data_IF_619635554074
#
_entry.id   IF_619635554074
#
_cell.length_a   1.000
_cell.length_b   1.000
_cell.length_c   1.000
_cell.angle_alpha   90.00
_cell.angle_beta   90.00
_cell.angle_gamma   90.00
#
_symmetry.space_group_name_H-M   'P 1'
#
loop_
_entity.id
_entity.type
_entity.pdbx_description
1 polymer ?
#
# COMPACT_ATOMS: atom_id res chain seq x y z
N UNK A 1 39.05 -18.07 -2.01
CA UNK A 1 39.82 -17.57 -0.67
C UNK A 1 38.55 -18.12 0.64
N UNK A 2 38.71 -19.52 -0.16
CA UNK A 2 39.74 -20.25 2.11
C UNK A 2 38.51 -19.63 3.15
N UNK A 3 38.03 -20.57 3.65
CA UNK A 3 38.18 -22.13 4.23
C UNK A 3 37.55 -22.00 5.52
N UNK A 4 36.52 -22.52 5.87
CA UNK A 4 36.68 -24.16 6.36
C UNK A 4 36.14 -24.19 7.90
N UNK A 5 35.58 -25.19 8.05
CA UNK A 5 35.74 -26.35 9.18
C UNK A 5 34.31 -25.79 10.42
N UNK A 6 33.86 -26.66 10.43
CA UNK A 6 33.61 -28.46 10.45
C UNK A 6 32.61 -28.68 11.76
N UNK A 7 32.04 -30.01 11.13
CA UNK A 7 30.70 -30.56 11.67
C UNK A 7 32.01 -31.74 12.83
N UNK A 8 31.10 -31.80 14.46
CA UNK A 8 31.38 -32.98 14.87
C UNK A 8 30.33 -33.38 15.70
N UNK A 9 29.14 -34.58 15.37
CA UNK A 9 29.32 -35.79 15.57
C UNK A 9 29.86 -36.58 16.66
N UNK A 10 29.62 -37.37 17.32
CA UNK A 10 29.57 -38.57 18.12
C UNK A 10 28.35 -38.87 18.91
N UNK A 11 27.42 -39.46 19.32
CA UNK A 11 27.74 -41.01 19.07
C UNK A 11 27.89 -41.50 20.26
N UNK A 12 27.31 -42.31 21.01
CA UNK A 12 28.06 -43.80 22.19
C UNK A 12 29.04 -43.44 23.32
N UNK A 13 27.65 -43.81 23.97
CA UNK A 13 28.09 -45.26 24.67
C UNK A 13 27.00 -46.17 25.87
N UNK A 14 26.59 -46.97 25.76
CA UNK A 14 26.33 -48.08 25.95
C UNK A 14 27.12 -48.72 26.67
N UNK A 15 26.52 -49.43 27.75
CA UNK A 15 27.02 -50.55 28.44
C UNK A 15 27.28 -50.48 29.86
N UNK A 16 27.29 -50.90 30.77
CA UNK A 16 27.59 -52.55 31.20
C UNK A 16 26.69 -52.34 32.43
N UNK A 17 26.22 -53.95 32.19
CA UNK A 17 26.37 -55.85 33.31
C UNK A 17 25.91 -55.26 34.56
N UNK A 18 24.53 -56.04 34.62
CA UNK A 18 24.32 -57.62 34.71
C UNK A 18 25.20 -58.00 35.87
N UNK A 19 25.12 -59.20 36.59
CA UNK A 19 24.25 -59.84 37.89
C UNK A 19 24.71 -60.45 38.73
N UNK A 20 24.40 -60.37 39.87
CA UNK A 20 25.22 -61.74 40.67
C UNK A 20 24.00 -62.31 41.45
N UNK A 21 24.53 -63.58 41.04
CA UNK A 21 23.55 -64.52 41.80
C UNK A 21 24.27 -65.31 42.75
N UNK A 22 23.75 -65.63 44.39
CA UNK A 22 23.86 -66.60 45.34
C UNK A 22 23.15 -66.94 45.58
N UNK A 23 22.65 -68.16 45.24
CA UNK A 23 22.29 -69.29 45.91
C UNK A 23 22.88 -69.90 47.22
N UNK A 24 22.06 -69.83 48.43
CA UNK A 24 21.92 -70.50 48.74
C UNK A 24 21.07 -71.18 50.10
N UNK A 25 20.90 -72.80 49.50
CA UNK A 25 20.01 -73.31 50.21
C UNK A 25 20.01 -73.81 51.24
N UNK A 26 18.91 -73.58 52.52
CA UNK A 26 19.47 -74.52 54.03
C UNK A 26 17.75 -74.78 54.01
N UNK A 27 17.89 -76.33 54.09
CA UNK A 27 16.95 -77.44 54.86
C UNK A 27 16.37 -76.92 56.09
N UNK A 28 15.22 -77.49 56.01
CA UNK A 28 14.29 -77.62 56.66
C UNK A 28 14.65 -78.08 58.08
N UNK A 29 13.99 -78.26 59.35
CA UNK A 29 13.70 -79.15 60.11
C UNK A 29 12.44 -79.00 60.74
N UNK A 30 11.15 -79.69 60.48
CA UNK A 30 9.89 -79.44 61.52
C UNK A 30 10.47 -80.03 62.71
N UNK A 31 10.03 -79.18 63.80
CA UNK A 31 9.58 -79.38 65.28
C UNK A 31 8.28 -79.19 65.46
N UNK A 32 7.22 -80.21 66.15
CA UNK A 32 6.19 -80.54 66.17
C UNK A 32 5.92 -79.58 67.37
N UNK A 33 5.13 -78.43 67.54
CA UNK A 33 4.95 -77.67 68.78
C UNK A 33 3.71 -78.37 69.43
N UNK A 34 3.73 -78.22 70.34
CA UNK A 34 2.98 -78.52 71.91
C UNK A 34 1.47 -77.98 71.58
N UNK A 35 0.53 -78.50 71.32
CA UNK A 35 -0.84 -78.32 71.37
C UNK A 35 -1.83 -77.15 72.13
N UNK A 36 -1.06 -76.48 73.06
CA UNK A 36 -0.92 -75.57 73.83
C UNK A 36 -0.64 -73.84 73.40
N UNK A 37 0.44 -73.89 72.37
CA UNK A 37 0.55 -72.75 71.87
C UNK A 37 0.15 -72.68 70.44
N UNK A 38 -0.82 -74.14 70.32
CA UNK A 38 -1.63 -73.48 68.93
C UNK A 38 -3.30 -72.78 69.30
N UNK A 39 -3.38 -73.61 70.57
CA UNK A 39 -4.58 -72.75 71.09
C UNK A 39 -4.45 -71.46 71.49
N UNK A 40 -3.71 -71.00 71.67
CA UNK A 40 -2.98 -69.65 72.16
C UNK A 40 -3.15 -68.51 70.90
N UNK A 41 -3.03 -69.25 69.80
CA UNK A 41 -2.82 -68.39 68.72
C UNK A 41 -4.02 -68.71 67.97
N UNK A 42 -4.58 -69.50 67.98
CA UNK A 42 -5.81 -69.14 67.62
C UNK A 42 -7.03 -68.28 68.35
N UNK A 43 -6.97 -68.47 69.96
CA UNK A 43 -7.14 -67.10 70.21
C UNK A 43 -6.65 -65.87 70.57
N UNK A 44 -5.57 -65.87 70.20
CA UNK A 44 -5.25 -64.24 69.83
C UNK A 44 -5.70 -63.73 68.40
N UNK A 45 -5.61 -64.68 67.48
CA UNK A 45 -6.94 -64.45 66.05
C UNK A 45 -7.84 -64.33 66.26
N UNK A 46 -8.61 -64.61 67.26
CA UNK A 46 -10.10 -64.84 67.34
C UNK A 46 -10.38 -63.36 67.74
N UNK A 47 -9.34 -62.57 69.35
CA UNK A 47 -9.04 -61.48 69.61
C UNK A 47 -9.07 -59.95 68.28
N UNK A 48 -8.21 -60.31 68.28
CA UNK A 48 -7.83 -59.71 67.00
C UNK A 48 -8.56 -59.38 65.62
N UNK A 49 -9.57 -60.69 65.41
CA UNK A 49 -10.32 -60.39 64.43
C UNK A 49 -11.85 -59.85 64.82
N UNK A 50 -12.01 -59.87 66.33
CA UNK A 50 -13.39 -59.06 66.72
C UNK A 50 -12.80 -57.73 67.47
N UNK A 51 -11.53 -57.01 67.29
CA UNK A 51 -10.78 -55.54 67.62
C UNK A 51 -11.01 -55.05 65.97
N UNK A 52 -10.56 -55.97 64.82
CA UNK A 52 -10.54 -55.80 63.63
C UNK A 52 -12.25 -55.05 63.09
N UNK A 53 -12.87 -55.84 63.87
CA UNK A 53 -14.57 -55.64 63.12
C UNK A 53 -15.23 -54.75 63.89
N UNK A 54 -14.85 -54.50 65.37
CA UNK A 54 -15.22 -53.55 66.42
C UNK A 54 -14.54 -52.14 66.08
N UNK A 55 -13.52 -52.05 65.27
CA UNK A 55 -13.34 -50.47 65.39
C UNK A 55 -13.98 -50.32 63.58
N UNK A 56 -14.06 -51.40 63.05
CA UNK A 56 -15.04 -51.19 61.16
C UNK A 56 -16.80 -50.64 61.95
N UNK A 57 -17.09 -51.06 63.20
CA UNK A 57 -18.38 -50.52 63.32
C UNK A 57 -18.93 -48.95 64.35
N UNK A 58 -17.89 -48.23 64.50
CA UNK A 58 -17.71 -47.02 65.03
C UNK A 58 -18.41 -46.07 64.32
N UNK A 59 -19.33 -45.54 64.15
CA UNK A 59 -20.08 -44.29 63.10
C UNK A 59 -18.83 -43.17 63.10
N UNK A 60 -18.72 -42.82 61.63
CA UNK A 60 -17.36 -42.33 61.26
C UNK A 60 -18.32 -40.32 61.67
N UNK A 61 -17.83 -39.83 62.59
CA UNK A 61 -18.16 -38.21 62.87
C UNK A 61 -18.68 -37.83 61.83
N UNK A 62 -20.20 -37.61 61.63
CA UNK A 62 -20.63 -36.74 60.25
C UNK A 62 -20.18 -35.07 60.74
N UNK A 63 -19.84 -34.78 59.98
CA UNK A 63 -19.00 -33.09 60.04
C UNK A 63 -20.44 -32.12 59.50
N UNK A 64 -20.94 -31.06 60.80
CA UNK A 64 -22.02 -29.58 59.92
C UNK A 64 -21.01 -29.55 58.97
N UNK A 65 -21.56 -29.30 58.13
CA UNK A 65 -20.71 -27.90 57.00
C UNK A 65 -21.99 -26.76 56.74
N UNK A 66 -21.63 -26.24 56.47
CA UNK A 66 -22.68 -24.77 55.30
C UNK A 66 -22.71 -25.26 54.34
N UNK A 67 -23.32 -25.06 53.57
CA UNK A 67 -23.53 -25.29 51.70
C UNK A 67 -24.19 -23.91 51.40
N UNK A 68 -23.47 -23.34 50.08
CA UNK A 68 -23.99 -22.71 49.12
C UNK A 68 -24.58 -23.43 47.79
N UNK A 69 -25.51 -22.66 47.33
CA UNK A 69 -25.66 -23.18 46.18
C UNK A 69 -24.93 -22.73 44.76
N UNK A 70 -24.38 -23.26 43.92
CA UNK A 70 -23.45 -22.57 42.70
C UNK A 70 -25.03 -22.37 41.63
N UNK A 71 -24.72 -21.14 41.48
CA UNK A 71 -25.49 -19.68 40.79
C UNK A 71 -25.29 -19.64 39.76
N UNK A 72 -25.55 -20.04 38.44
CA UNK A 72 -25.38 -19.68 37.07
C UNK A 72 -25.74 -18.52 36.86
N UNK A 73 -24.13 -18.05 36.70
CA UNK A 73 -24.62 -16.39 36.13
C UNK A 73 -23.46 -16.23 34.34
N UNK A 74 -24.28 -15.89 33.98
CA UNK A 74 -23.68 -15.47 31.99
C UNK A 74 -22.93 -14.40 32.66
N UNK A 75 -21.41 -14.40 32.63
CA UNK A 75 -20.59 -14.02 32.32
C UNK A 75 -20.13 -13.45 30.95
N UNK A 76 -20.37 -12.26 30.74
CA UNK A 76 -19.85 -11.34 29.50
C UNK A 76 -18.28 -11.26 29.35
N UNK A 77 -17.37 -12.29 29.42
CA UNK A 77 -16.03 -11.46 29.29
C UNK A 77 -15.42 -10.59 28.02
N UNK A 78 -15.83 -9.16 28.41
CA UNK A 78 -15.43 -8.30 27.65
C UNK A 78 -13.49 -8.19 26.95
N UNK A 79 -13.79 -9.26 26.13
CA UNK A 79 -12.20 -9.63 25.26
C UNK A 79 -11.54 -7.80 25.52
N UNK A 80 -10.23 -8.10 25.67
CA UNK A 80 -9.45 -7.05 25.76
C UNK A 80 -9.27 -6.04 24.66
N UNK A 81 -10.29 -4.79 24.65
CA UNK A 81 -10.74 -3.97 23.33
C UNK A 81 -9.14 -2.99 23.03
N UNK A 82 -8.92 -3.55 22.06
CA UNK A 82 -7.39 -2.83 21.77
C UNK A 82 -8.01 -1.54 20.98
N UNK A 83 -7.77 -0.45 21.99
CA UNK A 83 -7.88 1.12 21.61
C UNK A 83 -6.42 2.00 21.63
N UNK A 84 -6.17 2.28 20.35
CA UNK A 84 -5.14 3.32 19.87
C UNK A 84 -5.40 4.35 19.77
N UNK A 85 -4.89 5.81 20.08
CA UNK A 85 -4.65 6.75 19.53
C UNK A 85 -4.28 7.00 18.04
N UNK A 86 -5.03 7.85 17.11
CA UNK A 86 -4.39 8.03 16.34
C UNK A 86 -4.90 9.71 15.81
N UNK A 87 -4.93 10.31 14.09
CA UNK A 87 -5.44 11.52 13.59
C UNK A 87 -6.38 11.65 12.48
N UNK A 88 -6.95 12.05 12.34
CA UNK A 88 -7.82 11.93 11.23
C UNK A 88 -7.19 12.59 9.71
N UNK A 89 -7.26 11.85 8.72
CA UNK A 89 -6.24 12.41 7.41
C UNK A 89 -7.30 11.99 6.37
N UNK A 90 -7.65 13.05 5.36
CA UNK A 90 -8.09 12.74 4.03
C UNK A 90 -7.12 11.74 3.57
N UNK A 91 -7.68 11.09 2.81
CA UNK A 91 -7.84 9.58 1.32
C UNK A 91 -6.88 10.39 0.42
N UNK A 92 -7.19 11.14 -0.20
CA UNK A 92 -6.13 12.29 -0.78
C UNK A 92 -6.18 13.43 -0.57
N UNK A 93 -4.85 13.96 -0.51
CA UNK A 93 -4.04 15.39 0.00
C UNK A 93 -3.49 15.20 -1.07
N UNK A 94 -3.74 16.64 -1.96
CA UNK A 94 -3.02 16.75 -3.09
C UNK A 94 -2.74 18.54 -2.62
N UNK A 95 -1.06 19.08 -2.97
CA UNK A 95 -0.76 20.42 -2.96
C UNK A 95 -0.74 20.29 -4.89
N UNK A 96 -1.50 21.49 -5.10
CA UNK A 96 -1.44 21.99 -6.32
C UNK A 96 -0.03 22.85 -6.31
N UNK A 97 1.03 22.54 -7.02
CA UNK A 97 1.79 23.34 -7.79
C UNK A 97 1.59 24.45 -9.04
N UNK A 98 2.74 25.33 -9.22
CA UNK A 98 2.73 25.96 -10.35
C UNK A 98 3.33 24.58 -11.44
N UNK A 99 3.13 24.94 -12.68
CA UNK A 99 4.41 23.73 -13.59
C UNK A 99 5.11 25.21 -14.25
N UNK A 100 4.69 26.58 -14.17
CA UNK A 100 5.45 27.63 -14.73
C UNK A 100 6.12 28.39 -13.95
N UNK A 101 7.12 29.58 -13.53
CA UNK A 101 7.24 30.10 -12.74
C UNK A 101 6.70 31.96 -13.20
N UNK A 102 6.03 32.46 -12.58
CA UNK A 102 5.15 33.92 -12.73
C UNK A 102 4.83 34.36 -11.90
N UNK A 103 3.77 35.58 -11.53
CA UNK A 103 3.60 36.25 -10.58
C UNK A 103 2.01 35.86 -10.61
N UNK A 104 1.38 36.10 -9.62
CA UNK A 104 0.18 35.36 -9.12
C UNK A 104 -0.63 36.74 -9.51
N UNK A 105 -1.28 36.89 -10.82
CA UNK A 105 -2.37 37.86 -10.58
C UNK A 105 -3.87 37.71 -10.31
N UNK A 106 -4.01 37.31 -10.36
CA UNK A 106 -5.72 36.33 -9.66
C UNK A 106 -5.91 35.16 -8.71
N UNK A 107 -5.82 34.94 -7.56
CA UNK A 107 -6.34 33.84 -7.27
C UNK A 107 -8.07 33.97 -6.36
N UNK A 108 -9.21 32.63 -6.84
CA UNK A 108 -10.14 32.65 -6.97
C UNK A 108 -10.84 31.92 -5.80
N UNK A 109 -10.31 31.30 -4.52
CA UNK A 109 -10.37 30.72 -3.66
C UNK A 109 -9.89 31.12 -2.31
N UNK A 110 -10.65 30.53 -1.23
CA UNK A 110 -9.83 31.10 0.20
C UNK A 110 -9.99 29.51 0.82
N UNK A 111 -9.27 29.79 2.13
CA UNK A 111 -9.64 28.48 2.58
C UNK A 111 -10.58 28.51 3.58
N UNK A 112 -10.97 26.98 2.89
CA UNK A 112 -12.09 26.44 3.70
C UNK A 112 -13.22 26.58 2.53
N UNK A 113 -13.11 27.12 1.28
CA UNK A 113 -13.76 27.24 -0.16
C UNK A 113 -13.72 25.49 -0.46
N UNK A 114 -15.50 24.95 -1.19
CA UNK A 114 -15.18 23.95 -2.17
C UNK A 114 -15.01 24.08 -3.32
N UNK A 115 -14.56 23.34 -3.72
CA UNK A 115 -13.61 23.28 -5.58
C UNK A 115 -14.24 22.15 -6.22
N UNK A 116 -14.49 22.21 -7.06
CA UNK A 116 -14.91 21.17 -8.50
C UNK A 116 -13.35 20.90 -9.33
N UNK A 117 -13.28 19.37 -9.57
CA UNK A 117 -12.38 19.10 -10.46
C UNK A 117 -12.61 20.14 -11.68
N UNK A 118 -11.26 20.86 -12.17
CA UNK A 118 -11.02 22.08 -13.43
C UNK A 118 -11.08 23.07 -12.84
N UNK A 119 -12.14 23.76 -11.98
CA UNK A 119 -12.37 24.93 -11.80
C UNK A 119 -11.01 25.82 -11.51
N UNK A 120 -10.98 27.05 -11.98
CA UNK A 120 -9.75 28.02 -11.56
C UNK A 120 -9.52 28.35 -10.30
N UNK A 121 -8.32 27.97 -10.03
CA UNK A 121 -7.84 28.33 -8.36
C UNK A 121 -7.30 29.75 -8.72
N UNK A 122 -6.17 29.66 -9.34
CA UNK A 122 -5.09 31.23 -9.35
C UNK A 122 -4.92 31.33 -11.03
N UNK A 123 -4.68 32.65 -11.42
CA UNK A 123 -3.97 33.07 -12.79
C UNK A 123 -3.08 33.59 -12.55
N UNK A 124 -2.05 33.24 -12.95
CA UNK A 124 -0.90 33.83 -12.98
C UNK A 124 -0.70 35.02 -14.40
N UNK A 125 0.08 35.87 -14.19
CA UNK A 125 0.54 37.28 -15.32
C UNK A 125 0.74 36.17 -16.50
N UNK A 126 0.16 36.33 -17.23
CA UNK A 126 0.14 35.35 -18.91
C UNK A 126 0.97 36.49 -20.01
N UNK A 127 0.63 37.49 -20.12
CA UNK A 127 1.73 38.59 -20.96
C UNK A 127 3.23 38.30 -21.92
N UNK A 128 3.75 37.78 -21.28
CA UNK A 128 5.02 37.01 -21.29
C UNK A 128 4.67 35.75 -22.60
N UNK A 129 3.96 34.70 -21.65
CA UNK A 129 3.93 33.58 -22.05
C UNK A 129 2.70 34.26 -23.61
N UNK A 130 1.73 34.68 -23.64
CA UNK A 130 1.17 35.07 -24.59
C UNK A 130 2.33 35.69 -25.57
N UNK A 131 3.03 36.50 -25.64
CA UNK A 131 4.07 37.06 -26.44
C UNK A 131 5.33 35.80 -27.17
N UNK A 132 5.57 34.88 -26.26
CA UNK A 132 5.93 33.79 -26.64
C UNK A 132 5.06 32.72 -27.65
N UNK A 133 3.73 32.24 -27.55
CA UNK A 133 2.94 31.82 -28.40
C UNK A 133 3.34 32.88 -30.11
N UNK A 134 2.59 33.93 -29.84
CA UNK A 134 2.91 34.71 -30.61
C UNK A 134 3.93 34.71 -31.59
N UNK A 135 4.72 34.72 -31.39
CA UNK A 135 6.39 34.97 -31.79
C UNK A 135 6.26 33.38 -32.09
N UNK A 136 6.19 31.82 -31.81
CA UNK A 136 6.32 30.64 -32.31
C UNK A 136 5.04 31.06 -33.25
N UNK A 137 4.12 31.35 -33.34
CA UNK A 137 3.42 31.39 -34.24
C UNK A 137 3.58 31.86 -35.45
N UNK A 138 4.45 33.13 -36.00
CA UNK A 138 5.24 33.79 -36.47
C UNK A 138 6.09 33.08 -36.93
N UNK A 139 6.92 32.16 -36.38
CA UNK A 139 7.64 31.50 -36.93
C UNK A 139 7.08 30.14 -38.01
N UNK A 140 6.27 29.47 -37.01
CA UNK A 140 5.32 28.46 -37.94
C UNK A 140 4.90 29.02 -39.02
N UNK A 141 4.17 30.25 -39.01
CA UNK A 141 3.77 30.97 -40.85
C UNK A 141 4.82 31.27 -41.51
N UNK A 142 5.66 31.62 -41.04
CA UNK A 142 7.04 31.67 -42.15
C UNK A 142 7.68 30.39 -42.27
N UNK A 143 8.02 29.49 -41.42
CA UNK A 143 8.25 27.88 -42.51
C UNK A 143 7.13 27.39 -42.86
N UNK A 144 6.16 27.78 -43.03
CA UNK A 144 5.00 27.18 -43.86
C UNK A 144 4.85 28.31 -44.88
N UNK A 145 4.81 29.35 -44.86
CA UNK A 145 5.12 30.14 -46.49
C UNK A 145 6.41 29.61 -47.09
N UNK A 146 7.58 29.60 -46.14
CA UNK A 146 8.89 28.53 -47.21
C UNK A 146 8.67 27.60 -47.56
N UNK A 147 7.69 26.47 -47.11
CA UNK A 147 7.43 25.22 -47.70
C UNK A 147 6.48 25.25 -49.23
N UNK A 148 5.50 26.16 -48.64
CA UNK A 148 4.53 26.67 -49.85
C UNK A 148 5.36 26.99 -51.11
N UNK A 149 6.39 28.44 -50.63
CA UNK A 149 7.24 28.57 -51.66
C UNK A 149 7.77 27.73 -52.89
N UNK A 150 8.58 26.57 -52.04
CA UNK A 150 9.25 25.34 -52.62
C UNK A 150 8.50 24.49 -53.24
N UNK A 151 7.25 24.44 -52.52
CA UNK A 151 6.18 23.25 -52.87
C UNK A 151 5.42 23.95 -54.61
N UNK A 152 5.25 25.25 -54.44
CA UNK A 152 5.09 26.17 -55.58
C UNK A 152 5.73 26.14 -56.87
N UNK A 153 7.38 25.62 -56.77
CA UNK A 153 8.46 25.51 -57.89
C UNK A 153 8.80 26.50 -58.22
N UNK A 154 9.15 26.67 -59.34
CA UNK A 154 9.30 28.14 -60.09
C UNK A 154 8.22 28.47 -60.51
N UNK A 155 8.86 29.98 -60.60
CA UNK A 155 8.00 30.77 -61.39
C UNK A 155 7.54 30.65 -62.76
N UNK A 156 5.99 30.51 -63.45
CA UNK A 156 5.89 30.37 -64.57
C UNK A 156 6.53 30.83 -65.97
N UNK A 157 6.58 32.66 -65.51
CA UNK A 157 7.82 33.42 -66.16
C UNK A 157 9.30 33.05 -65.97
N UNK A 158 10.16 32.24 -65.03
CA UNK A 158 10.69 31.98 -65.02
C UNK A 158 11.24 30.82 -65.76
N UNK A 159 10.49 29.68 -65.83
CA UNK A 159 10.07 28.40 -67.33
C UNK A 159 10.01 28.97 -68.35
N UNK A 160 9.14 30.16 -68.73
CA UNK A 160 8.73 30.63 -70.24
C UNK A 160 9.70 31.80 -70.60
N UNK A 161 10.89 32.48 -69.85
CA UNK A 161 11.89 32.94 -70.11
C UNK A 161 12.90 31.61 -70.32
N UNK A 162 13.10 31.39 -69.62
CA UNK A 162 14.32 29.73 -70.34
C UNK A 162 13.72 29.43 -71.35
N UNK A 163 12.88 29.16 -71.58
CA UNK A 163 11.71 28.11 -72.94
C UNK A 163 12.26 28.83 -74.31
N UNK A 164 11.78 30.37 -74.00
CA UNK A 164 12.41 31.66 -74.79
C UNK A 164 14.07 31.83 -75.26
N UNK A 165 14.56 31.39 -74.33
CA UNK A 165 15.82 31.39 -74.47
C UNK A 165 16.52 30.43 -75.13
N UNK A 166 15.90 28.81 -74.95
CA UNK A 166 16.56 27.41 -76.24
C UNK A 166 15.27 27.91 -77.11
N UNK A 167 14.75 28.47 -77.49
CA UNK A 167 13.86 28.54 -78.90
C UNK A 167 15.00 29.70 -79.77
N UNK A 168 15.53 30.61 -79.07
CA UNK A 168 16.58 31.95 -79.66
C UNK A 168 17.88 31.20 -80.24
N UNK A 169 18.59 29.85 -79.15
CA UNK A 169 19.20 29.30 -79.35
C UNK A 169 19.25 28.38 -80.71
N UNK A 170 18.00 27.81 -80.63
CA UNK A 170 17.87 26.54 -81.75
C UNK A 170 17.33 27.69 -83.19
N UNK A 171 16.81 28.69 -83.26
CA UNK A 171 16.93 29.39 -84.32
C UNK A 171 18.45 29.88 -84.57
N UNK A 172 19.36 30.41 -83.90
CA UNK A 172 20.94 30.59 -84.50
C UNK A 172 21.29 29.25 -84.99
N UNK A 173 21.50 27.87 -84.14
CA UNK A 173 21.86 26.41 -84.88
C UNK A 173 21.21 26.80 -85.98
N UNK A 174 20.13 26.73 -86.30
CA UNK A 174 19.54 26.15 -87.48
C UNK A 174 19.94 26.63 -88.70
N UNK A 175 20.30 28.29 -88.79
CA UNK A 175 20.80 29.14 -89.58
C UNK A 175 22.23 28.73 -89.37
N UNK A 176 23.26 28.40 -88.64
CA UNK A 176 24.29 28.12 -89.09
C UNK A 176 24.33 26.61 -89.11
N UNK A 177 23.70 25.64 -88.81
CA UNK A 177 23.58 24.46 -90.01
C UNK A 177 23.30 24.75 -91.49
N UNK A 178 22.06 25.42 -91.62
CA UNK A 178 22.45 25.83 -93.65
C UNK A 178 23.38 26.35 -94.01
N UNK A 179 24.00 27.00 -93.29
CA UNK A 179 24.83 27.75 -93.55
C UNK A 179 26.04 26.76 -94.20
N UNK A 180 26.42 25.62 -92.83
CA UNK A 180 27.45 24.50 -93.21
C UNK A 180 27.05 23.75 -94.14
N UNK A 181 25.65 23.43 -94.78
CA UNK A 181 25.11 22.59 -96.00
C UNK A 181 25.41 23.41 -97.09
N UNK A 182 25.18 24.58 -96.89
CA UNK A 182 25.56 25.69 -98.01
C UNK A 182 26.97 25.41 -98.40
N UNK A 183 27.89 25.60 -97.35
CA UNK A 183 29.78 26.05 -97.60
C UNK A 183 30.09 24.45 -97.73
N UNK A 184 29.17 23.55 -97.52
CA UNK A 184 29.93 22.01 -97.71
C UNK A 184 29.70 21.53 -99.17
N UNK A 185 28.40 22.49 -100.04
CA UNK A 185 28.29 22.13 -101.16
C UNK A 185 29.34 22.76 -101.79
N UNK A 186 29.58 23.88 -101.49
CA UNK A 186 30.85 24.77 -102.25
C UNK A 186 32.05 24.78 -102.10
N UNK A 187 32.56 23.72 -101.11
CA UNK A 187 33.97 22.98 -100.99
C UNK A 187 34.29 22.21 -102.14
N UNK A 188 33.08 21.27 -102.15
CA UNK A 188 32.92 19.98 -102.68
C UNK A 188 33.20 20.71 -104.12
N UNK A 189 32.30 21.27 -104.65
CA UNK A 189 32.36 21.90 -105.84
C UNK A 189 34.02 23.06 -106.64
N UNK A 190 34.81 22.31 -104.95
CA UNK A 190 36.29 23.86 -105.46
C UNK A 190 36.10 24.91 -105.48
N UNK A 191 34.39 25.30 -104.99
CA UNK A 191 34.62 27.05 -105.31
C UNK A 191 35.34 27.59 -103.75
N UNK A 192 35.04 26.91 -102.55
CA UNK A 192 35.63 27.75 -101.50
C UNK A 192 36.97 26.85 -101.14
N UNK A 193 37.65 27.58 -99.91
CA UNK A 193 38.74 26.86 -99.40
C UNK A 193 38.22 25.48 -97.98
N UNK A 194 39.00 24.62 -97.82
CA UNK A 194 38.55 23.96 -97.00
C UNK A 194 38.52 24.47 -95.53
N UNK A 195 39.45 25.56 -95.02
CA UNK A 195 39.61 26.33 -93.99
C UNK A 195 38.10 27.07 -93.32
N UNK A 196 37.50 27.43 -94.75
CA UNK A 196 35.97 28.09 -94.51
C UNK A 196 35.22 26.89 -94.20
N UNK A 197 34.88 26.06 -94.78
CA UNK A 197 33.90 24.63 -93.78
C UNK A 197 34.36 24.54 -92.39
N UNK A 198 35.77 23.93 -91.98
CA UNK A 198 36.59 24.10 -90.79
C UNK A 198 35.72 25.07 -89.58
N UNK A 199 36.02 26.38 -90.07
CA UNK A 199 35.68 27.60 -89.71
C UNK A 199 33.78 27.63 -89.66
N UNK A 200 33.00 27.28 -90.71
CA UNK A 200 32.15 26.96 -90.08
C UNK A 200 31.40 26.20 -89.57
N UNK A 201 31.88 24.88 -89.73
CA UNK A 201 31.51 22.96 -88.72
C UNK A 201 31.65 23.98 -87.38
N UNK A 202 33.02 24.49 -86.76
CA UNK A 202 33.29 24.61 -85.34
C UNK A 202 32.30 25.88 -85.03
N UNK A 203 31.65 26.49 -85.89
CA UNK A 203 30.46 27.65 -85.74
C UNK A 203 29.56 26.98 -85.26
N UNK A 204 28.59 26.01 -86.22
CA UNK A 204 27.48 24.91 -86.15
C UNK A 204 27.80 23.86 -84.77
N UNK A 205 29.19 23.60 -84.31
CA UNK A 205 29.21 22.90 -83.34
C UNK A 205 28.88 24.01 -82.07
N UNK A 206 29.60 25.00 -81.85
CA UNK A 206 29.63 25.69 -80.89
C UNK A 206 28.07 25.87 -80.50
N UNK A 207 27.04 26.65 -81.55
CA UNK A 207 25.85 26.52 -81.63
C UNK A 207 25.00 25.71 -81.31
N UNK A 208 25.24 24.35 -81.58
CA UNK A 208 24.59 23.40 -81.19
C UNK A 208 25.09 22.99 -79.44
N UNK A 209 26.22 22.65 -79.06
CA UNK A 209 26.78 23.27 -77.62
C UNK A 209 25.84 24.06 -76.86
N UNK A 210 25.51 25.37 -77.49
CA UNK A 210 24.97 26.17 -76.67
C UNK A 210 23.41 25.87 -76.44
N UNK A 211 22.82 25.19 -77.60
CA UNK A 211 21.42 24.77 -77.42
C UNK A 211 21.09 23.39 -76.46
N UNK A 212 21.99 22.36 -76.39
CA UNK A 212 22.15 21.77 -75.30
C UNK A 212 22.35 22.25 -73.99
N UNK A 213 23.20 23.25 -73.47
CA UNK A 213 23.19 23.50 -72.08
C UNK A 213 22.15 24.32 -71.65
N UNK A 214 21.29 25.26 -73.09
CA UNK A 214 19.85 26.33 -72.43
C UNK A 214 19.05 24.80 -72.33
N UNK A 215 19.04 23.77 -73.32
CA UNK A 215 18.06 22.72 -72.82
C UNK A 215 17.74 22.36 -71.19
N UNK A 216 19.25 21.83 -70.91
CA UNK A 216 19.90 20.72 -69.64
C UNK A 216 19.55 22.41 -68.75
N UNK A 217 19.48 23.44 -68.68
CA UNK A 217 19.74 24.69 -67.59
C UNK A 217 17.57 24.43 -67.68
N UNK A 218 16.88 24.65 -68.97
CA UNK A 218 15.56 24.69 -68.68
C UNK A 218 15.01 23.39 -68.08
N UNK A 219 15.26 22.38 -68.22
CA UNK A 219 15.09 20.99 -67.37
C UNK A 219 15.24 21.15 -66.00
N UNK A 220 16.64 21.42 -65.72
CA UNK A 220 16.52 21.61 -64.40
C UNK A 220 15.75 23.14 -63.75
N UNK A 221 15.65 24.01 -64.47
CA UNK A 221 14.24 25.05 -64.26
C UNK A 221 12.83 24.06 -63.61
N UNK A 222 12.58 23.49 -64.82
CA UNK A 222 11.28 22.94 -64.76
C UNK A 222 11.18 21.64 -63.42
N UNK A 223 12.74 20.80 -63.20
CA UNK A 223 12.80 20.30 -62.32
C UNK A 223 12.73 20.94 -61.09
N UNK A 224 12.02 21.97 -60.69
CA UNK A 224 12.44 22.69 -59.55
C UNK A 224 13.39 22.55 -58.25
N UNK A 225 12.79 22.57 -56.92
CA UNK A 225 13.79 22.58 -56.10
C UNK A 225 13.65 20.45 -55.82
N UNK A 226 14.63 20.41 -55.34
CA UNK A 226 15.27 19.01 -54.82
C UNK A 226 13.93 18.54 -53.70
N UNK A 227 13.73 17.24 -54.00
CA UNK A 227 13.03 16.50 -52.63
C UNK A 227 13.50 16.71 -51.59
N UNK A 228 15.25 17.03 -51.10
CA UNK A 228 15.26 16.63 -49.70
C UNK A 228 15.44 18.37 -49.76
N UNK A 229 14.91 19.37 -50.30
CA UNK A 229 15.01 21.24 -50.12
C UNK A 229 13.32 20.88 -49.46
N UNK A 230 12.39 20.18 -50.27
CA UNK A 230 11.23 19.99 -49.18
C UNK A 230 11.04 19.32 -48.03
N UNK A 231 11.17 18.27 -47.96
CA UNK A 231 11.81 17.18 -46.86
C UNK A 231 11.97 18.23 -45.84
N UNK A 232 13.71 19.21 -45.91
CA UNK A 232 14.25 19.37 -45.22
C UNK A 232 12.84 21.24 -44.38
N UNK A 233 12.17 21.59 -45.30
CA UNK A 233 11.56 22.74 -45.00
C UNK A 233 10.18 21.90 -44.22
N UNK A 234 9.90 20.83 -44.75
CA UNK A 234 8.53 20.28 -44.08
C UNK A 234 9.25 19.79 -42.58
N UNK A 235 10.40 19.25 -42.44
CA UNK A 235 11.30 19.18 -41.16
C UNK A 235 11.21 20.31 -39.94
N UNK A 236 11.33 21.90 -40.67
CA UNK A 236 11.83 22.26 -40.22
C UNK A 236 10.12 23.06 -39.34
N UNK A 237 8.77 23.30 -40.86
CA UNK A 237 7.67 23.60 -40.34
C UNK A 237 7.19 22.70 -38.63
N UNK A 238 7.39 21.46 -38.65
CA UNK A 238 7.31 20.36 -37.94
C UNK A 238 7.77 20.80 -36.20
N UNK A 239 9.11 21.52 -36.41
CA UNK A 239 9.72 21.91 -35.74
C UNK A 239 9.40 23.56 -34.81
N UNK A 240 8.51 23.90 -35.94
CA UNK A 240 8.15 25.01 -35.25
C UNK A 240 6.72 24.99 -34.74
N UNK A 241 6.01 23.51 -35.51
CA UNK A 241 4.72 23.23 -34.15
C UNK A 241 4.88 22.99 -33.15
N UNK A 242 6.18 22.52 -32.57
CA UNK A 242 6.36 21.76 -31.58
C UNK A 242 6.77 22.73 -30.39
N UNK A 243 7.34 24.50 -31.06
CA UNK A 243 7.74 24.92 -30.52
C UNK A 243 6.30 25.69 -29.83
N UNK A 244 5.48 25.80 -30.85
CA UNK A 244 4.24 26.80 -30.75
C UNK A 244 3.38 25.72 -29.72
N UNK A 245 3.44 24.70 -29.86
CA UNK A 245 2.77 23.61 -28.84
C UNK A 245 3.29 24.34 -27.53
N UNK A 246 4.22 23.95 -28.01
CA UNK A 246 5.05 24.13 -25.92
C UNK A 246 4.92 25.64 -25.58
N UNK A 247 5.02 26.28 -26.03
CA UNK A 247 4.64 28.23 -25.78
C UNK A 247 2.98 28.03 -25.96
N UNK A 248 1.73 27.38 -26.52
CA UNK A 248 0.88 27.38 -25.67
C UNK A 248 0.55 26.40 -24.35
N UNK A 249 1.10 25.42 -24.54
CA UNK A 249 0.88 24.79 -23.35
C UNK A 249 2.17 24.88 -21.72
N UNK A 250 2.82 26.21 -22.03
CA UNK A 250 3.13 27.00 -21.04
C UNK A 250 2.19 28.43 -20.61
N UNK A 251 2.02 29.02 -21.61
CA UNK A 251 0.64 29.85 -21.27
C UNK A 251 -0.97 29.11 -20.45
N UNK A 252 -1.33 27.92 -21.35
CA UNK A 252 -2.02 27.40 -20.29
C UNK A 252 -1.68 26.61 -18.85
N UNK A 253 -0.57 26.63 -18.97
CA UNK A 253 -0.31 26.65 -17.17
C UNK A 253 -0.27 27.64 -16.27
N UNK A 254 0.01 28.95 -16.60
CA UNK A 254 -0.38 30.05 -16.24
C UNK A 254 -1.77 30.30 -15.50
N UNK A 255 -2.56 29.07 -16.05
CA UNK A 255 -3.97 29.32 -14.69
C UNK A 255 -3.97 27.59 -14.85
N UNK A 256 -4.24 27.98 -12.96
CA UNK A 256 -3.85 26.76 -12.01
C UNK A 256 -5.11 25.90 -11.98
N UNK A 257 -5.75 25.22 -12.15
CA UNK A 257 -6.82 24.09 -11.74
C UNK A 257 -6.73 23.34 -11.18
N UNK A 258 -7.80 22.99 -10.70
CA UNK A 258 -8.35 21.98 -9.27
C UNK A 258 -8.16 20.92 -9.81
N UNK A 259 -6.85 19.44 -9.59
CA UNK A 259 -6.71 17.97 -10.10
C UNK A 259 -8.26 17.16 -9.59
N UNK A 260 -8.69 17.57 -8.68
CA UNK A 260 -9.56 16.39 -7.90
C UNK A 260 -11.14 17.63 -7.73
N UNK A 261 -12.34 17.65 -7.39
CA UNK A 261 -13.03 18.35 -6.41
C UNK A 261 -12.68 17.45 -4.69
N UNK A 262 -12.94 18.73 -4.25
CA UNK A 262 -12.81 19.19 -2.64
C UNK A 262 -12.71 20.19 -1.97
N UNK A 263 -12.24 20.16 -0.57
CA UNK A 263 -12.24 21.80 0.10
C UNK A 263 -10.59 21.89 0.03
N UNK A 264 -10.11 23.60 -0.42
CA UNK A 264 -9.56 24.21 -0.26
C UNK A 264 -8.21 23.73 1.78
N UNK A 265 -7.33 23.24 1.90
CA UNK A 265 -7.34 23.17 3.45
C UNK A 265 -6.36 24.36 3.65
N UNK A 266 -5.51 24.92 2.69
CA UNK A 266 -4.43 25.62 3.04
C UNK A 266 -4.62 26.72 1.51
N UNK A 267 -4.02 28.27 1.72
CA UNK A 267 -3.62 28.48 0.61
C UNK A 267 -2.34 29.11 1.02
N UNK A 268 -1.33 28.74 0.06
CA UNK A 268 -0.09 28.95 0.47
C UNK A 268 0.59 30.54 0.03
N UNK A 269 0.12 30.39 -1.72
CA UNK A 269 0.05 31.34 -2.54
C UNK A 269 -0.30 32.79 -2.19
N UNK A 270 0.06 34.27 -2.64
CA UNK A 270 -0.71 35.56 -2.32
C UNK A 270 -1.09 36.00 -3.68
N UNK A 271 -1.49 36.81 -3.98
CA UNK A 271 -1.85 38.05 -4.93
C UNK A 271 -0.62 38.63 -5.35
N UNK A 272 -0.11 38.86 -6.32
CA UNK A 272 1.13 39.16 -6.63
C UNK A 272 2.61 38.81 -6.21
N UNK A 273 2.33 38.09 -5.36
CA UNK A 273 3.67 36.98 -5.11
C UNK A 273 3.95 35.89 -6.64
N UNK A 274 5.21 35.97 -6.41
CA UNK A 274 6.13 34.88 -7.20
C UNK A 274 5.93 33.87 -7.06
N UNK A 275 5.47 32.48 -7.62
CA UNK A 275 5.42 31.29 -7.78
C UNK A 275 6.47 30.85 -8.68
N UNK A 276 7.39 29.97 -8.47
CA UNK A 276 8.00 29.06 -8.77
C UNK A 276 7.79 27.73 -9.89
N UNK A 277 7.77 26.94 -10.78
CA UNK A 277 7.93 25.63 -11.06
C UNK A 277 8.56 25.11 -9.81
N UNK A 278 7.83 23.76 -9.44
CA UNK A 278 8.34 22.89 -8.41
C UNK A 278 9.81 22.62 -8.51
N UNK A 279 10.62 22.61 -9.66
CA UNK A 279 11.74 22.68 -10.20
C UNK A 279 13.01 23.48 -9.73
N UNK A 280 12.32 24.93 -9.28
CA UNK A 280 13.42 25.84 -9.54
C UNK A 280 14.52 25.99 -7.87
N UNK A 281 13.14 25.65 -7.07
CA UNK A 281 13.49 25.65 -5.93
C UNK A 281 14.48 25.18 -4.94
N UNK A 282 15.95 25.51 -5.15
CA UNK A 282 16.77 24.87 -4.74
C UNK A 282 17.65 25.54 -3.38
N UNK A 283 16.82 26.69 -2.85
CA UNK A 283 16.68 27.35 -1.32
C UNK A 283 15.46 27.43 -0.53
N UNK A 284 15.59 26.74 0.89
CA UNK A 284 14.94 27.18 2.11
C UNK A 284 14.19 28.58 1.62
N UNK A 285 14.50 29.35 1.49
CA UNK A 285 13.95 31.11 1.07
C UNK A 285 13.74 31.27 -0.18
N UNK A 286 13.55 30.45 -1.03
CA UNK A 286 13.07 31.14 -2.37
C UNK A 286 11.62 31.03 -2.54
N UNK A 287 11.45 31.13 -3.83
CA UNK A 287 9.88 31.34 -4.21
C UNK A 287 9.01 29.88 -4.36
N UNK A 288 8.02 29.09 -3.43
CA UNK A 288 7.77 27.99 -3.20
C UNK A 288 6.57 27.57 -4.51
N UNK A 289 6.82 26.66 -4.66
CA UNK A 289 6.09 26.32 -6.28
C UNK A 289 4.76 25.80 -5.77
N UNK A 290 4.25 25.55 -4.14
CA UNK A 290 3.14 25.33 -3.94
C UNK A 290 2.01 26.55 -3.34
N UNK A 291 0.71 26.63 -4.41
CA UNK A 291 -0.44 27.79 -4.40
C UNK A 291 -1.28 27.37 -3.25
N UNK A 292 -1.78 26.56 -3.53
CA UNK A 292 -2.86 25.80 -2.89
C UNK A 292 -2.99 24.38 -2.34
N UNK A 293 -3.02 23.74 -1.26
CA UNK A 293 -3.94 22.56 -0.96
C UNK A 293 -4.92 21.73 -0.88
N UNK A 294 -5.66 20.91 -1.37
CA UNK A 294 -6.76 20.33 -1.61
C UNK A 294 -7.07 19.15 -0.88
N UNK A 295 -8.24 19.07 -0.47
CA UNK A 295 -8.27 17.44 0.33
C UNK A 295 -9.97 17.06 -0.20
N UNK A 296 -9.94 15.83 -0.31
CA UNK A 296 -11.64 15.74 -0.40
C UNK A 296 -11.60 14.61 1.26
N UNK A 297 -12.71 15.61 1.72
CA UNK A 297 -13.36 15.82 3.16
C UNK A 297 -14.31 14.50 3.12
N UNK A 298 -14.66 14.02 1.90
CA UNK A 298 -15.83 13.08 2.10
C UNK A 298 -15.13 11.07 2.41
N UNK A 299 -14.28 11.45 2.13
CA UNK A 299 -13.33 10.31 2.66
C UNK A 299 -12.11 10.21 3.17
N UNK A 300 -12.54 10.35 4.71
CA UNK A 300 -11.93 10.48 5.83
C UNK A 300 -10.66 9.01 6.51
N UNK A 301 -9.80 9.43 6.70
CA UNK A 301 -9.30 8.17 7.41
C UNK A 301 -8.64 8.07 8.65
N UNK A 302 -8.22 7.60 9.50
CA UNK A 302 -8.28 7.63 10.64
C UNK A 302 -6.24 6.73 10.58
N UNK A 303 -5.06 7.65 10.79
CA UNK A 303 -4.18 6.60 10.86
C UNK A 303 -3.53 6.33 12.26
N UNK A 304 -3.42 5.28 12.86
CA UNK A 304 -2.94 4.62 13.99
C UNK A 304 -1.70 4.00 14.02
N UNK A 305 -1.15 4.23 15.12
CA UNK A 305 0.29 3.32 15.17
C UNK A 305 -0.08 2.47 16.17
N UNK A 306 -0.15 1.27 15.53
CA UNK A 306 -0.61 -0.35 16.33
C UNK A 306 0.94 -0.46 16.56
N UNK A 307 1.04 -1.41 18.27
CA UNK A 307 2.27 -2.22 18.44
C UNK A 307 2.04 -3.13 17.83
N UNK A 308 3.32 -3.45 17.50
CA UNK A 308 3.57 -5.06 16.78
C UNK A 308 3.11 -6.39 17.41
N UNK A 309 3.46 -6.06 18.92
CA UNK A 309 2.51 -7.41 19.67
C UNK A 309 1.27 -7.42 19.54
N UNK A 310 0.46 -6.29 19.11
CA UNK A 310 -0.82 -5.94 18.82
C UNK A 310 -1.40 -6.57 17.87
N UNK A 311 -0.39 -6.75 16.36
CA UNK A 311 -1.06 -7.16 15.07
C UNK A 311 -1.81 -8.66 14.75
N UNK A 312 -1.44 -9.38 15.70
CA UNK A 312 -2.74 -11.02 15.30
C UNK A 312 -3.58 -10.70 16.01
N UNK A 313 -4.24 -9.72 16.18
CA UNK A 313 -5.93 -9.48 16.79
C UNK A 313 -6.23 -8.49 15.36
N UNK A 314 -5.14 -7.81 14.03
CA UNK A 314 -5.71 -6.92 13.24
C UNK A 314 -5.91 -7.83 12.24
N UNK A 315 -6.95 -7.84 11.71
CA UNK A 315 -7.70 -7.80 10.23
C UNK A 315 -7.64 -7.09 9.01
N UNK A 316 -7.44 -7.07 8.12
CA UNK A 316 -7.95 -6.38 6.86
C UNK A 316 -10.02 -6.49 6.60
N UNK A 317 -10.53 -5.38 6.97
CA UNK A 317 -11.59 -4.78 6.71
C UNK A 317 -12.59 -5.18 8.20
N UNK A 318 -11.39 -5.07 9.09
CA UNK A 318 -12.06 -5.64 10.81
C UNK A 318 -12.94 -4.07 10.64
N UNK A 319 -14.09 -4.97 11.21
CA UNK A 319 -14.97 -3.16 11.87
C UNK A 319 -14.33 -2.73 13.02
N UNK A 320 -13.96 -1.40 13.21
CA UNK A 320 -13.61 -0.87 14.51
C UNK A 320 -14.53 0.00 15.29
N UNK A 321 -14.63 0.97 16.25
CA UNK A 321 -15.29 2.17 16.89
C UNK A 321 -14.32 3.08 16.39
N UNK A 322 -14.55 4.22 16.23
CA UNK A 322 -13.20 5.27 16.00
C UNK A 322 -14.60 5.91 16.80
N UNK A 323 -13.57 7.18 18.08
CA UNK A 323 -13.88 8.14 18.99
C UNK A 323 -13.38 9.82 18.57
N UNK A 324 -13.83 10.44 18.47
CA UNK A 324 -13.07 11.92 18.27
C UNK A 324 -12.90 12.86 19.25
N UNK A 325 -11.89 13.26 19.72
CA UNK A 325 -11.71 13.92 20.71
C UNK A 325 -12.53 15.31 21.47
N UNK A 326 -12.70 15.44 19.84
CA UNK A 326 -13.86 16.90 19.58
C UNK A 326 -15.34 16.61 20.02
N UNK A 327 -15.85 15.44 19.55
CA UNK A 327 -17.06 14.72 19.79
C UNK A 327 -16.92 14.04 20.18
N UNK A 328 -16.82 13.44 21.56
CA UNK A 328 -16.68 12.38 22.88
C UNK A 328 -17.87 11.76 22.86
N UNK A 329 -19.03 12.15 22.92
CA UNK A 329 -20.71 11.30 22.91
C UNK A 329 -21.03 11.18 21.61
N UNK A 330 -20.18 10.71 20.34
CA UNK A 330 -20.61 10.19 19.38
C UNK A 330 -19.31 8.96 19.04
N UNK A 331 -19.76 7.63 18.34
CA UNK A 331 -19.42 6.67 17.95
C UNK A 331 -19.50 6.84 16.55
N UNK A 332 -18.25 6.86 15.56
CA UNK A 332 -18.27 6.89 14.33
C UNK A 332 -17.65 5.04 13.93
N UNK A 333 -18.42 4.65 13.32
CA UNK A 333 -18.06 3.44 12.56
C UNK A 333 -17.20 3.21 11.67
N UNK A 334 -15.77 2.49 11.61
CA UNK A 334 -15.17 2.80 10.79
C UNK A 334 -14.27 0.85 10.49
N UNK A 335 -13.91 0.96 9.58
CA UNK A 335 -13.49 -0.22 9.05
C UNK A 335 -11.64 -0.23 8.54
N UNK A 336 -10.56 -1.02 9.03
CA UNK A 336 -9.60 -1.32 8.61
C UNK A 336 -9.54 -1.72 7.15
N UNK A 337 -8.65 -0.83 6.69
CA UNK A 337 -8.66 -0.79 4.57
C UNK A 337 -7.00 -1.17 4.64
N UNK A 338 -5.97 -0.63 5.62
CA UNK A 338 -4.94 -0.86 5.53
C UNK A 338 -3.58 -1.26 6.59
N UNK A 339 -2.90 -2.10 6.64
CA UNK A 339 -1.97 -2.34 7.37
C UNK A 339 -1.02 -2.23 6.89
N UNK A 340 0.01 -1.28 7.15
CA UNK A 340 1.35 -1.15 6.51
C UNK A 340 2.43 -2.01 6.67
N UNK A 341 3.17 -2.56 5.44
CA UNK A 341 3.62 -3.49 4.68
C UNK A 341 5.06 -3.42 5.87
N UNK A 342 5.27 -2.05 6.09
CA UNK A 342 6.65 -1.79 6.96
C UNK A 342 6.27 -1.41 8.91
N UNK A 343 7.00 -1.94 9.49
CA UNK A 343 7.01 -1.24 10.86
C UNK A 343 7.99 0.03 10.76
N UNK A 344 7.27 0.69 11.98
CA UNK A 344 8.32 1.82 12.22
C UNK A 344 8.98 1.09 13.34
N UNK A 345 10.80 0.90 13.05
CA UNK A 345 11.66 0.30 14.04
C UNK A 345 12.25 1.15 15.08
N UNK A 346 12.34 2.14 15.40
CA UNK A 346 12.16 3.30 16.32
C UNK A 346 11.56 3.51 17.44
N UNK A 347 9.93 2.83 16.83
CA UNK A 347 8.11 2.69 17.41
C UNK A 347 8.05 1.72 17.88
N UNK A 348 8.55 0.61 17.54
CA UNK A 348 8.06 -0.80 17.37
C UNK A 348 6.22 -0.65 17.29
N UNK A 349 6.34 -0.05 16.13
CA UNK A 349 4.67 0.01 15.49
C UNK A 349 4.57 -0.09 13.91
N UNK A 350 3.33 -0.11 13.54
CA UNK A 350 2.85 -0.49 12.86
C UNK A 350 1.84 0.19 12.22
N UNK A 351 1.71 1.22 11.15
CA UNK A 351 0.84 1.97 10.64
C UNK A 351 -0.29 1.44 10.16
N UNK A 352 -1.43 1.73 10.79
CA UNK A 352 -2.84 1.27 10.25
C UNK A 352 -3.67 2.27 9.70
N UNK A 353 -4.28 2.31 8.76
CA UNK A 353 -5.34 2.80 8.56
C UNK A 353 -6.72 2.52 8.57
N UNK A 354 -7.32 3.39 8.89
CA UNK A 354 -8.67 2.92 8.99
C UNK A 354 -9.79 3.90 8.85
N UNK A 355 -10.59 3.75 7.65
CA UNK A 355 -11.94 4.76 6.83
C UNK A 355 -13.06 4.75 8.12
N UNK A 356 -13.10 5.75 7.79
CA UNK A 356 -14.72 6.35 8.68
C UNK A 356 -15.70 6.02 7.47
N UNK A 357 -16.58 5.06 7.63
CA UNK A 357 -17.29 4.41 6.90
C UNK A 357 -18.44 5.83 6.63
N UNK A 358 -18.82 6.51 7.47
CA UNK A 358 -19.84 7.77 7.15
C UNK A 358 -19.43 8.87 7.69
N UNK A 359 -18.10 9.55 7.26
CA UNK A 359 -17.65 10.98 7.89
C UNK A 359 -18.58 11.74 8.18
N UNK A 360 -18.89 12.62 9.04
CA UNK A 360 -20.13 14.00 9.30
C UNK A 360 -18.57 15.48 8.75
N UNK A 361 -19.64 16.17 8.39
CA UNK A 361 -19.26 17.57 7.74
C UNK A 361 -18.31 18.06 9.01
N UNK A 362 -18.55 17.75 9.85
CA UNK A 362 -17.66 18.48 10.72
C UNK A 362 -16.51 17.86 11.07
N UNK A 363 -16.40 16.82 10.91
CA UNK A 363 -14.73 16.11 11.09
C UNK A 363 -13.81 17.16 10.32
N UNK A 364 -12.56 17.12 10.70
CA UNK A 364 -11.81 17.99 10.16
C UNK A 364 -10.47 17.48 10.42
N UNK A 365 -9.28 17.10 8.92
CA UNK A 365 -8.11 16.58 9.06
C UNK A 365 -7.46 17.20 10.28
N UNK A 366 -6.30 15.83 10.83
CA UNK A 366 -5.72 16.09 11.99
C UNK A 366 -6.31 16.59 13.26
N UNK A 367 -7.77 16.11 13.36
CA UNK A 367 -8.23 15.74 14.47
C UNK A 367 -7.75 14.54 15.25
N UNK A 368 -7.55 14.65 16.26
CA UNK A 368 -7.02 13.38 17.41
C UNK A 368 -8.50 12.37 17.28
N UNK A 369 -8.00 11.35 16.98
CA UNK A 369 -9.18 10.18 17.52
C UNK A 369 -8.66 8.86 18.15
N UNK A 370 -9.54 8.33 18.67
CA UNK A 370 -9.27 6.57 19.56
C UNK A 370 -9.84 5.66 18.73
N UNK A 371 -9.66 5.23 18.01
CA UNK A 371 -9.82 3.78 17.51
C UNK A 371 -9.49 2.69 18.36
N UNK A 372 -10.93 1.75 18.64
CA UNK A 372 -10.96 0.51 19.34
C UNK A 372 -11.94 -0.85 18.17
N UNK A 373 -10.71 -1.55 18.43
CA UNK A 373 -10.23 -2.36 17.69
C UNK A 373 -11.12 -3.86 18.37
N UNK A 374 -12.66 -4.11 18.12
CA UNK A 374 -13.01 -5.13 18.70
C UNK A 374 -12.14 -6.46 18.46
N UNK A 375 -12.33 -7.60 19.16
CA UNK A 375 -11.21 -8.90 18.57
C UNK A 375 -11.90 -9.48 17.70
N UNK A 376 -10.65 -9.78 16.24
CA UNK A 376 -11.27 -10.88 15.16
C UNK A 376 -12.21 -11.66 15.52
N UNK A 377 -11.75 -12.18 16.72
CA UNK A 377 -12.38 -13.47 17.29
C UNK A 377 -13.39 -13.11 18.65
N UNK A 378 -14.09 -12.79 18.15
CA UNK A 378 -15.62 -13.29 18.57
C UNK A 378 -15.94 -14.55 18.18
N UNK A 379 -14.84 -15.46 18.70
CA UNK A 379 -15.43 -17.04 19.32
C UNK A 379 -16.36 -16.47 20.19
N UNK A 380 -17.42 -16.48 20.20
CA UNK A 380 -18.09 -17.32 20.79
C UNK A 380 -17.64 -18.59 22.00
N UNK A 381 -16.87 -18.08 22.54
CA UNK A 381 -16.99 -18.56 23.41
C UNK A 381 -18.23 -19.26 24.28
N UNK A 382 -18.91 -20.40 23.50
CA UNK A 382 -20.00 -20.46 24.03
C UNK A 382 -20.25 -20.36 25.80
N UNK A 383 -20.65 -20.15 26.33
CA UNK A 383 -20.91 -19.73 27.81
C UNK A 383 -20.95 -20.80 28.43
N UNK A 384 -19.36 -21.49 28.56
CA UNK A 384 -18.59 -22.44 29.41
C UNK A 384 -19.94 -21.79 30.79
N UNK A 385 -20.89 -23.11 31.59
CA UNK A 385 -21.98 -22.47 32.51
C UNK A 385 -20.84 -22.31 33.41
N UNK A 386 -20.33 -21.18 33.86
CA UNK A 386 -19.70 -20.12 35.03
C UNK A 386 -20.65 -20.84 36.30
N UNK A 387 -20.39 -20.97 37.01
CA UNK A 387 -20.96 -20.74 38.41
C UNK A 387 -20.38 -19.61 39.21
N UNK A 388 -20.88 -19.21 40.06
CA UNK A 388 -20.88 -18.31 41.20
C UNK A 388 -20.94 -18.77 42.45
N UNK A 389 -19.92 -18.91 43.10
CA UNK A 389 -19.35 -19.84 44.42
C UNK A 389 -19.09 -18.42 45.55
N UNK A 390 -19.55 -18.77 46.79
CA UNK A 390 -18.83 -17.52 47.74
C UNK A 390 -16.85 -18.05 47.86
N UNK A 391 -16.61 -16.84 47.97
CA UNK A 391 -15.00 -16.53 48.21
C UNK A 391 -14.44 -17.82 48.88
N UNK A 392 -15.42 -17.62 50.03
CA UNK A 392 -14.57 -19.03 51.16
C UNK A 392 -15.12 -20.62 51.23
N UNK A 393 -15.27 -21.34 49.70
CA UNK A 393 -16.07 -21.97 48.88
C UNK A 393 -14.22 -22.72 48.36
N UNK A 394 -13.70 -21.77 47.75
CA UNK A 394 -12.51 -21.88 47.46
C UNK A 394 -11.53 -22.27 48.41
N UNK A 395 -10.67 -23.33 48.01
CA UNK A 395 -9.47 -23.44 48.66
C UNK A 395 -7.93 -23.96 47.77
N UNK A 396 -6.85 -24.24 48.42
CA UNK A 396 -5.78 -24.68 47.21
C UNK A 396 -4.94 -25.60 47.96
N UNK A 397 -5.00 -26.43 47.44
CA UNK A 397 -4.77 -27.95 47.04
C UNK A 397 -3.51 -28.14 46.11
N UNK A 398 -2.56 -28.38 46.19
CA UNK A 398 -1.40 -28.90 45.52
C UNK A 398 -1.41 -27.86 44.76
N UNK A 399 -1.04 -26.57 44.72
CA UNK A 399 -1.68 -25.55 43.82
C UNK A 399 -2.39 -25.35 42.61
N UNK A 400 -3.52 -26.55 42.95
CA UNK A 400 -4.86 -25.70 42.20
C UNK A 400 -5.77 -25.82 43.20
N UNK A 401 -6.66 -24.96 42.43
CA UNK A 401 -7.80 -24.35 43.40
C UNK A 401 -9.46 -25.35 43.41
N UNK A 402 -10.11 -25.80 44.41
CA UNK A 402 -10.70 -26.73 44.60
C UNK A 402 -12.52 -26.56 45.58
N UNK A 403 -13.15 -27.10 44.91
CA UNK A 403 -14.10 -26.80 45.83
C UNK A 403 -14.61 -28.10 46.19
N UNK A 404 -15.35 -28.82 47.43
CA UNK A 404 -16.28 -29.37 47.96
C UNK A 404 -17.63 -29.56 47.72
N UNK A 405 -18.15 -30.02 46.86
CA UNK A 405 -19.50 -30.49 46.56
C UNK A 405 -19.57 -31.43 47.21
N UNK A 406 -21.18 -30.90 48.17
CA UNK A 406 -21.82 -32.08 48.82
C UNK A 406 -22.91 -32.55 48.04
N UNK A 407 -23.04 -34.01 47.40
CA UNK A 407 -23.78 -34.78 46.87
C UNK A 407 -24.50 -36.42 47.48
N UNK A 408 -25.79 -36.04 48.03
CA UNK A 408 -26.26 -37.14 48.93
C UNK A 408 -25.71 -37.34 50.13
N UNK A 409 -25.58 -36.27 50.91
CA UNK A 409 -24.31 -36.09 52.02
C UNK A 409 -23.14 -36.46 52.37
N UNK A 410 -22.71 -36.99 50.96
CA UNK A 410 -20.79 -36.87 50.72
C UNK A 410 -20.51 -36.07 50.06
N UNK A 411 -19.17 -35.71 50.42
CA UNK A 411 -18.00 -34.73 49.91
C UNK A 411 -17.16 -35.15 48.65
N UNK A 412 -17.56 -34.53 47.38
CA UNK A 412 -16.69 -34.51 46.62
C UNK A 412 -15.63 -33.38 45.90
N UNK A 413 -14.83 -33.79 46.52
CA UNK A 413 -13.36 -32.50 45.71
C UNK A 413 -13.72 -32.08 44.53
N UNK A 414 -13.67 -30.70 43.92
CA UNK A 414 -13.82 -31.16 42.01
C UNK A 414 -12.77 -29.96 42.09
N UNK A 415 -11.87 -30.67 41.07
CA UNK A 415 -10.88 -29.02 40.71
C UNK A 415 -11.47 -27.91 39.63
N UNK A 416 -11.42 -26.93 39.96
CA UNK A 416 -12.00 -25.60 39.05
C UNK A 416 -11.00 -24.74 38.98
N UNK A 417 -11.48 -24.43 37.64
CA UNK A 417 -10.81 -23.09 37.41
C UNK A 417 -11.49 -21.69 37.50
N UNK A 418 -10.57 -20.90 38.27
CA UNK A 418 -11.58 -19.43 38.63
C UNK A 418 -11.47 -18.78 37.16
N UNK A 419 -12.14 -17.94 36.71
CA UNK A 419 -12.14 -17.13 35.83
C UNK A 419 -12.14 -15.73 36.16
N UNK A 420 -12.72 -15.12 37.21
CA UNK A 420 -12.78 -13.94 37.92
C UNK A 420 -13.33 -14.06 39.16
N UNK A 421 -12.56 -13.05 39.83
CA UNK A 421 -13.32 -12.38 41.35
C UNK A 421 -13.74 -11.06 41.09
N UNK A 422 -14.96 -10.93 42.13
CA UNK A 422 -15.68 -9.69 42.54
C UNK A 422 -16.41 -9.91 43.88
N UNK A 423 -17.11 -8.36 44.05
CA UNK A 423 -17.69 -8.26 45.31
C UNK A 423 -18.84 -9.42 45.64
N UNK A 424 -19.23 -10.25 44.74
CA UNK A 424 -20.63 -11.15 45.01
C UNK A 424 -20.01 -12.92 44.82
N UNK A 425 -18.86 -12.56 44.50
CA UNK A 425 -18.31 -14.12 44.56
C UNK A 425 -16.95 -14.15 43.76
N UNK A 426 -16.78 -15.80 43.31
CA UNK A 426 -15.72 -16.16 42.57
C UNK A 426 -16.74 -16.90 41.25
N UNK A 427 -16.25 -16.58 40.32
CA UNK A 427 -16.36 -17.08 38.92
C UNK A 427 -15.62 -18.74 38.24
N UNK A 428 -16.31 -19.23 38.81
CA UNK A 428 -15.23 -20.42 38.32
C UNK A 428 -16.09 -21.74 37.29
N UNK A 429 -15.68 -22.39 36.79
CA UNK A 429 -15.85 -23.79 35.45
C UNK A 429 -15.96 -24.85 36.26
N UNK A 430 -16.64 -25.78 35.87
CA UNK A 430 -16.15 -27.46 36.20
C UNK A 430 -17.30 -27.67 37.34
N UNK A 431 -18.36 -27.02 37.72
CA UNK A 431 -19.21 -26.91 39.01
C UNK A 431 -20.41 -27.64 37.84
N UNK A 432 -21.08 -28.12 38.27
CA UNK A 432 -22.56 -28.00 37.66
C UNK A 432 -23.59 -26.92 38.70
N UNK A 433 -24.50 -26.44 37.68
CA UNK A 433 -25.30 -25.26 38.24
C UNK A 433 -25.95 -26.03 39.21
N UNK A 434 -26.37 -25.28 40.17
CA UNK A 434 -27.33 -25.93 41.40
C UNK A 434 -26.43 -26.92 42.29
N UNK A 435 -25.46 -27.24 42.05
CA UNK A 435 -24.54 -27.84 43.18
C UNK A 435 -24.29 -27.64 44.19
N UNK A 436 -24.27 -27.91 45.36
CA UNK A 436 -24.60 -28.20 46.65
C UNK A 436 -22.95 -27.26 46.77
N UNK A 437 -22.22 -26.38 47.12
CA UNK A 437 -21.07 -26.51 47.94
C UNK A 437 -20.72 -26.03 49.19
N UNK A 438 -20.01 -26.62 49.83
CA UNK A 438 -19.25 -26.09 50.98
C UNK A 438 -18.56 -25.31 51.45
N UNK A 439 -18.93 -24.11 52.15
CA UNK A 439 -18.88 -23.23 52.83
C UNK A 439 -17.89 -23.41 53.88
N UNK A 440 -17.38 -22.18 54.12
CA UNK A 440 -16.45 -22.63 55.62
C UNK A 440 -14.83 -22.86 55.78
N UNK A 441 -14.79 -24.09 56.45
CA UNK A 441 -12.85 -24.75 56.47
C UNK A 441 -13.00 -26.28 55.40
N UNK A 442 -13.34 -25.99 53.87
CA UNK A 442 -13.47 -27.10 53.36
C UNK A 442 -11.95 -27.97 53.10
N UNK A 443 -10.94 -27.22 53.70
CA UNK A 443 -9.66 -27.75 53.94
C UNK A 443 -9.52 -29.16 54.55
N UNK A 444 -9.63 -28.90 55.46
CA UNK A 444 -10.50 -30.76 56.52
C UNK A 444 -11.01 -31.84 56.23
N UNK A 445 -11.94 -31.57 54.55
CA UNK A 445 -12.75 -32.31 54.72
C UNK A 445 -11.46 -33.12 53.25
N UNK A 446 -11.69 -34.42 53.36
CA UNK A 446 -11.79 -35.83 53.09
C UNK A 446 -12.63 -36.35 52.11
N UNK A 447 -12.06 -36.62 50.22
CA UNK A 447 -12.85 -37.44 49.97
C UNK A 447 -13.85 -38.57 50.26
N UNK A 448 -14.99 -38.40 50.14
CA UNK A 448 -15.96 -39.58 50.35
C UNK A 448 -16.77 -39.48 51.89
N UNK A 449 -16.21 -38.17 52.43
CA UNK A 449 -16.13 -37.71 53.69
C UNK A 449 -17.79 -37.54 54.16
N UNK A 450 -18.32 -38.35 54.99
CA UNK A 450 -20.44 -38.04 55.48
C UNK A 450 -20.49 -36.78 55.92
N UNK A 451 -21.49 -35.67 54.85
CA UNK A 451 -21.12 -33.96 55.42
C UNK A 451 -23.06 -34.42 55.63
N UNK A 452 -23.21 -33.17 56.62
CA UNK A 452 -24.84 -32.98 56.86
C UNK A 452 -24.76 -31.51 56.58
N UNK A 453 -25.58 -30.81 55.74
CA UNK A 453 -25.78 -29.62 55.41
C UNK A 453 -26.47 -29.14 56.51
N UNK A 454 -25.97 -28.36 57.19
CA UNK A 454 -26.46 -27.05 58.21
C UNK A 454 -27.22 -26.15 57.72
N UNK A 455 -28.17 -25.83 57.57
CA UNK A 455 -29.59 -24.36 57.34
C UNK A 455 -28.40 -23.27 58.29
#
# INVERSE_FOLDING_TARGET
>A
MNKDYAAVSGADILSVLSPCSTRAGLTHPFGRMPHEVVRVMIASLIVALIAFFSVRLLPHPVTMVQTAPAVPRKIVIEGSKLAVRGFIVPRHRIIVNSKVTGRVAWIGVEKGDRVQQGQILVRLEDEEFRAEVQQAEGALANARAYLRQLEAGPLPQEVERAEHGVEQARASMMNDEVTLDRTTKLVSEGVLPRETLDNVRAKFEASNEQVQYLEQSLDLIRKGPRREEIDRAKGTVLQAEGQLSLAQSELEATVIRAPISGTILERTAEKGELVAAQFASGSEDGPQGSVVVIANLNDLRVNVDVPQASLRRLALRQKVNITVDAFPDRVFDGRVVEIAPEGNSQRVTVGVRVQIVRPDQRLRPQLNAMVTFAEATEKEHTASEAVVVPDAALFDRNGSKWVAIATDGTVHLQRVQVLRRNSEGVFITGVRVGALVVVGDPQNLLEGGRVRAGN
#
